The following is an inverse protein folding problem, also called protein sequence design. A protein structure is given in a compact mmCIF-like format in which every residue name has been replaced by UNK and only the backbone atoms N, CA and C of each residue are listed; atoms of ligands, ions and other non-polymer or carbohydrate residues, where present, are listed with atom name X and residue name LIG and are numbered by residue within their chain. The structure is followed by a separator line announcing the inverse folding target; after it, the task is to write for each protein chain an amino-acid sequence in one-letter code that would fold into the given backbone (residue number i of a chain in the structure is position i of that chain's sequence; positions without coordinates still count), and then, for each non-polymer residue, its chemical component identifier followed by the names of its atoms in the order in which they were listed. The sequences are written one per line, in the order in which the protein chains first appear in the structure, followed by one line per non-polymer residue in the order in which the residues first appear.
data_IF_482606415362
#
_entry.id   IF_482606415362
#
_cell.length_a   1.000
_cell.length_b   1.000
_cell.length_c   1.000
_cell.angle_alpha   90.00
_cell.angle_beta   90.00
_cell.angle_gamma   90.00
#
_symmetry.space_group_name_H-M   'P 1'
#
loop_
_entity.id
_entity.type
_entity.pdbx_description
1 polymer ?
#
# COMPACT_ATOMS: atom_id res chain seq x y z
N UNK A 1 17.50 -47.98 37.09
CA UNK A 1 17.26 -46.77 37.63
C UNK A 1 17.87 -46.04 36.01
N UNK A 2 16.59 -45.45 34.96
CA UNK A 2 16.16 -45.19 34.10
C UNK A 2 16.25 -43.53 33.95
N UNK A 3 17.39 -43.05 33.63
CA UNK A 3 17.72 -41.75 33.42
C UNK A 3 16.49 -41.19 32.41
N UNK A 4 15.52 -40.17 33.10
CA UNK A 4 15.39 -39.46 32.36
C UNK A 4 15.72 -38.37 31.73
N UNK A 5 16.30 -38.14 30.43
CA UNK A 5 16.87 -37.07 29.60
C UNK A 5 16.02 -36.45 29.65
N UNK A 6 15.35 -35.51 30.30
CA UNK A 6 14.99 -34.02 30.09
C UNK A 6 15.33 -33.55 28.28
N UNK A 7 14.17 -33.22 27.89
CA UNK A 7 14.46 -33.05 26.25
C UNK A 7 15.17 -31.41 26.61
N UNK A 8 16.50 -31.38 25.75
CA UNK A 8 16.99 -29.90 25.10
C UNK A 8 16.06 -28.96 25.17
N UNK A 9 16.51 -27.50 25.84
CA UNK A 9 15.58 -26.10 25.75
C UNK A 9 15.26 -25.96 23.62
N UNK A 10 16.43 -26.57 23.28
CA UNK A 10 16.01 -26.41 21.89
C UNK A 10 14.90 -27.17 21.14
N UNK A 11 14.37 -28.10 21.62
CA UNK A 11 13.28 -28.97 20.71
C UNK A 11 11.49 -28.41 21.37
N UNK A 12 11.81 -27.61 22.20
CA UNK A 12 10.33 -26.91 22.49
C UNK A 12 9.57 -25.47 21.88
N UNK A 13 8.89 -25.39 21.06
CA UNK A 13 8.65 -23.96 20.54
C UNK A 13 8.14 -23.09 22.35
N UNK A 14 8.80 -21.33 22.06
CA UNK A 14 8.51 -20.76 23.33
C UNK A 14 7.49 -20.28 23.06
N UNK A 15 7.01 -19.90 24.26
CA UNK A 15 5.60 -19.52 24.31
C UNK A 15 5.41 -17.47 23.93
N UNK A 16 4.59 -17.29 23.80
CA UNK A 16 4.03 -16.10 22.52
C UNK A 16 4.79 -14.81 23.46
N UNK A 17 4.98 -14.66 24.83
CA UNK A 17 5.79 -13.99 25.71
C UNK A 17 7.40 -13.52 25.28
N UNK A 18 7.59 -14.74 25.45
CA UNK A 18 8.96 -15.22 25.74
C UNK A 18 9.53 -14.81 24.14
N UNK A 19 8.84 -15.26 22.85
CA UNK A 19 9.17 -14.67 21.39
C UNK A 19 9.37 -13.19 21.60
N UNK A 20 8.22 -12.48 21.42
CA UNK A 20 8.27 -11.27 22.00
C UNK A 20 9.26 -10.68 22.47
N UNK A 21 10.34 -11.05 23.74
CA UNK A 21 11.02 -10.60 24.53
C UNK A 21 12.42 -11.17 23.69
N UNK A 22 12.68 -12.40 22.79
CA UNK A 22 13.17 -12.46 22.54
C UNK A 22 14.27 -11.58 20.97
N UNK A 23 15.52 -11.49 21.26
CA UNK A 23 16.34 -10.51 19.91
C UNK A 23 16.58 -11.88 19.37
N UNK A 24 16.18 -11.22 17.93
CA UNK A 24 16.82 -11.59 16.49
C UNK A 24 17.56 -12.72 16.04
N UNK A 25 18.70 -12.62 16.96
CA UNK A 25 19.66 -13.63 17.22
C UNK A 25 19.17 -15.49 17.95
N UNK A 26 18.23 -14.56 18.80
CA UNK A 26 17.82 -16.11 19.86
C UNK A 26 16.64 -16.47 18.53
N UNK A 27 16.18 -15.80 18.02
CA UNK A 27 15.54 -16.33 17.60
C UNK A 27 15.78 -17.24 16.54
N UNK A 28 17.29 -17.27 15.61
CA UNK A 28 17.52 -17.87 14.23
C UNK A 28 18.04 -19.13 15.16
N UNK A 29 18.59 -19.29 16.04
CA UNK A 29 19.31 -20.75 17.08
C UNK A 29 17.87 -21.60 17.40
N UNK A 30 16.76 -20.92 17.71
CA UNK A 30 15.72 -21.96 17.73
C UNK A 30 15.43 -22.63 16.31
N UNK A 31 15.90 -23.52 15.81
CA UNK A 31 15.41 -24.68 14.63
C UNK A 31 13.87 -24.51 14.59
N UNK A 32 13.19 -24.79 15.61
CA UNK A 32 11.65 -24.88 15.28
C UNK A 32 11.10 -23.95 15.08
N UNK A 33 11.41 -22.83 15.81
CA UNK A 33 10.87 -21.10 14.94
C UNK A 33 11.38 -21.27 14.05
N UNK A 34 12.36 -20.95 13.29
CA UNK A 34 12.97 -20.88 11.98
C UNK A 34 12.52 -21.51 11.20
N UNK A 35 12.23 -22.59 11.30
CA UNK A 35 11.33 -23.73 9.86
C UNK A 35 9.75 -22.85 10.21
N UNK A 36 8.93 -22.54 10.79
CA UNK A 36 7.82 -22.10 11.27
C UNK A 36 7.81 -20.59 10.57
N UNK A 37 8.80 -19.85 11.11
CA UNK A 37 9.03 -18.40 10.35
C UNK A 37 9.53 -18.46 8.37
N UNK A 38 10.24 -19.36 8.32
CA UNK A 38 10.39 -19.60 6.82
C UNK A 38 8.94 -19.92 5.98
N UNK A 39 7.89 -20.67 6.86
CA UNK A 39 6.71 -21.28 6.15
C UNK A 39 5.98 -20.03 6.02
N UNK A 40 6.05 -19.35 7.37
CA UNK A 40 5.04 -18.03 7.48
C UNK A 40 5.62 -17.21 6.72
N UNK A 41 6.53 -16.89 6.07
CA UNK A 41 7.48 -15.62 5.40
C UNK A 41 7.06 -15.78 4.04
N UNK A 42 7.28 -17.35 3.81
CA UNK A 42 6.88 -17.40 2.43
C UNK A 42 4.99 -17.27 2.19
N UNK A 43 4.44 -17.66 3.08
CA UNK A 43 3.02 -17.19 3.05
C UNK A 43 2.55 -15.69 3.09
N UNK A 44 3.47 -15.23 3.59
CA UNK A 44 3.63 -13.56 3.82
C UNK A 44 3.79 -13.16 2.33
N UNK A 45 4.75 -14.02 1.78
CA UNK A 45 4.97 -13.28 0.15
C UNK A 45 3.97 -13.82 -0.70
N UNK A 46 3.46 -15.19 -0.67
CA UNK A 46 2.57 -15.76 -1.48
C UNK A 46 1.37 -14.58 -1.63
N UNK A 47 1.05 -13.98 -0.48
CA UNK A 47 -0.08 -13.61 -0.29
C UNK A 47 0.11 -11.68 -1.02
N UNK A 48 1.14 -11.15 -1.00
CA UNK A 48 1.84 -9.71 -1.77
C UNK A 48 2.60 -9.74 -2.51
N UNK A 49 3.19 -10.86 -3.11
CA UNK A 49 3.85 -10.86 -4.82
C UNK A 49 3.39 -10.08 -5.90
N UNK A 50 1.76 -10.31 -5.62
CA UNK A 50 1.20 -9.47 -6.61
C UNK A 50 1.41 -7.96 -7.17
N UNK A 51 2.09 -7.45 -5.77
CA UNK A 51 2.79 -5.89 -5.89
C UNK A 51 3.58 -5.93 -7.05
N UNK A 52 4.66 -7.11 -7.18
CA UNK A 52 4.63 -6.70 -8.65
C UNK A 52 4.82 -6.71 -10.12
N UNK A 53 3.31 -7.13 -9.68
CA UNK A 53 3.20 -6.89 -11.49
C UNK A 53 1.98 -5.62 -11.42
N UNK A 54 1.28 -4.99 -10.39
CA UNK A 54 -0.04 -4.06 -9.67
C UNK A 54 1.35 -2.59 -9.73
N UNK A 55 2.07 -2.85 -8.75
CA UNK A 55 2.73 -1.19 -8.80
C UNK A 55 3.42 -0.57 -9.65
N UNK A 56 3.84 -0.94 -10.85
CA UNK A 56 4.52 -0.62 -12.20
C UNK A 56 3.77 0.05 -12.93
N UNK A 57 2.22 -0.95 -12.65
CA UNK A 57 1.01 -0.50 -14.00
C UNK A 57 0.77 0.72 -13.48
N UNK A 58 0.30 0.45 -11.95
CA UNK A 58 0.07 2.34 -11.58
C UNK A 58 0.57 3.33 -11.15
N UNK A 59 2.49 2.66 -11.08
CA UNK A 59 3.11 3.65 -10.93
C UNK A 59 3.97 4.51 -12.52
N UNK A 60 3.70 3.38 -13.24
CA UNK A 60 3.73 3.58 -15.17
C UNK A 60 2.91 4.64 -14.94
N UNK A 61 1.81 5.31 -14.99
CA UNK A 61 0.81 6.36 -15.51
C UNK A 61 1.18 8.19 -14.55
N UNK A 62 2.32 7.69 -13.84
CA UNK A 62 3.55 8.98 -13.57
C UNK A 62 4.03 9.20 -15.15
N UNK A 63 4.64 8.71 -16.35
CA UNK A 63 5.56 8.37 -17.04
C UNK A 63 6.98 7.25 -16.72
N UNK A 64 7.10 6.65 -15.84
CA UNK A 64 8.13 6.75 -15.40
C UNK A 64 7.88 4.73 -16.22
N UNK A 65 9.05 4.07 -16.93
CA UNK A 65 8.88 3.05 -17.63
C UNK A 65 8.39 2.06 -16.94
N UNK A 66 7.74 1.03 -17.28
CA UNK A 66 7.13 0.02 -16.23
C UNK A 66 8.24 -1.08 -16.04
N UNK A 67 9.38 -1.35 -16.62
CA UNK A 67 10.25 -2.27 -16.49
C UNK A 67 11.01 -1.66 -15.57
N UNK A 68 11.69 -0.56 -15.65
CA UNK A 68 12.31 0.37 -14.45
C UNK A 68 11.44 0.22 -13.05
N UNK A 69 10.35 0.44 -12.88
CA UNK A 69 9.59 0.78 -11.93
C UNK A 69 9.56 -0.83 -11.35
N UNK A 70 9.06 -1.73 -12.40
CA UNK A 70 9.46 -3.46 -11.97
C UNK A 70 10.75 -3.52 -10.56
N UNK A 71 11.92 -3.29 -11.46
CA UNK A 71 12.80 -3.16 -10.77
C UNK A 71 13.06 -2.52 -9.33
N UNK A 72 12.27 -1.34 -9.60
CA UNK A 72 12.42 -0.71 -8.23
C UNK A 72 11.25 -0.70 -7.29
N UNK A 73 10.08 -1.56 -7.74
CA UNK A 73 8.94 -1.93 -6.84
C UNK A 73 9.96 -3.69 -5.98
N UNK A 74 10.99 -4.87 -6.93
CA UNK A 74 10.97 -5.59 -5.79
C UNK A 74 12.17 -5.14 -4.90
N UNK A 75 13.29 -4.09 -5.18
CA UNK A 75 14.21 -4.11 -4.79
C UNK A 75 13.44 -2.61 -3.21
N UNK A 76 12.88 -2.02 -3.51
CA UNK A 76 11.86 -1.38 -2.49
C UNK A 76 11.65 -2.48 -1.27
N UNK A 77 10.63 -2.89 -1.76
CA UNK A 77 9.86 -4.06 -1.17
C UNK A 77 10.77 -5.29 -0.48
N UNK A 78 11.87 -6.09 -1.02
CA UNK A 78 13.28 -6.99 -0.44
C UNK A 78 13.70 -5.82 0.59
N UNK A 79 14.41 -4.68 0.04
CA UNK A 79 14.61 -3.80 1.42
C UNK A 79 13.71 -3.63 2.45
N UNK A 80 12.60 -2.88 1.81
CA UNK A 80 11.99 -2.78 3.65
C UNK A 80 11.68 -4.23 4.20
N UNK A 81 11.13 -4.83 3.44
CA UNK A 81 11.13 -6.04 4.37
C UNK A 81 12.18 -7.10 5.54
N UNK A 82 13.57 -6.53 4.53
CA UNK A 82 14.71 -7.38 5.35
C UNK A 82 14.76 -6.45 6.41
N UNK A 83 15.15 -4.93 5.96
CA UNK A 83 15.12 -4.07 7.19
C UNK A 83 14.30 -3.80 8.00
N UNK A 84 12.74 -4.14 7.93
CA UNK A 84 11.91 -4.29 9.19
C UNK A 84 12.27 -4.74 9.78
N UNK A 85 12.74 -6.42 9.20
CA UNK A 85 12.68 -7.95 10.35
C UNK A 85 14.05 -7.52 11.00
N UNK A 86 15.27 -7.25 10.50
CA UNK A 86 16.39 -7.11 10.83
C UNK A 86 16.35 -5.92 12.36
N UNK A 87 15.76 -4.78 11.82
CA UNK A 87 15.53 -3.14 13.19
C UNK A 87 14.65 -3.37 13.83
N UNK A 88 13.11 -4.01 13.73
CA UNK A 88 12.19 -4.06 14.44
C UNK A 88 11.79 -5.63 15.35
N UNK A 89 12.49 -6.29 14.39
CA UNK A 89 12.25 -8.05 14.84
C UNK A 89 10.82 -8.39 15.17
N UNK A 90 10.04 -7.68 14.24
CA UNK A 90 8.84 -8.30 13.12
C UNK A 90 8.22 -8.64 12.36
N UNK A 91 7.27 -9.46 11.98
CA UNK A 91 7.12 -9.91 11.01
C UNK A 91 6.23 -9.04 10.25
N UNK A 92 6.53 -7.76 10.27
CA UNK A 92 5.92 -7.01 9.09
C UNK A 92 6.31 -6.63 7.78
N UNK A 93 5.40 -6.58 6.71
CA UNK A 93 5.90 -6.73 5.36
C UNK A 93 5.77 -5.51 5.43
N UNK A 94 6.57 -5.04 4.48
CA UNK A 94 6.99 -3.57 4.31
C UNK A 94 7.28 -3.56 2.69
N UNK A 95 5.66 -2.94 1.81
CA UNK A 95 6.12 -2.89 0.71
C UNK A 95 5.33 -1.42 -0.79
N UNK A 96 5.57 -1.14 -1.23
CA UNK A 96 4.71 0.12 -2.20
C UNK A 96 3.35 -0.25 -1.68
N UNK A 97 2.73 0.77 -0.97
CA UNK A 97 1.33 0.90 -0.39
C UNK A 97 0.12 0.97 -1.67
N UNK A 98 -0.77 0.38 -2.05
CA UNK A 98 -1.44 1.13 -2.97
C UNK A 98 -2.33 1.91 -2.72
N UNK A 99 -2.48 2.31 -1.84
CA UNK A 99 -2.85 3.66 -1.69
C UNK A 99 -2.31 4.89 -1.81
N UNK A 100 -0.99 4.85 -1.28
CA UNK A 100 0.21 5.82 -1.54
C UNK A 100 0.62 5.85 -2.99
N UNK A 101 0.67 4.58 -3.83
CA UNK A 101 0.60 4.94 -5.33
C UNK A 101 -0.11 5.04 -6.16
N UNK A 102 -1.57 4.90 -5.55
CA UNK A 102 -2.92 5.92 -6.51
C UNK A 102 -2.59 7.57 -5.56
N UNK A 103 -2.27 7.86 -4.67
CA UNK A 103 -2.00 9.14 -4.56
C UNK A 103 -0.49 9.82 -5.32
N UNK A 104 0.39 8.88 -5.29
CA UNK A 104 1.68 9.44 -6.22
C UNK A 104 1.26 9.27 -7.96
N UNK A 105 0.24 8.72 -8.38
CA UNK A 105 0.60 8.41 -9.60
C UNK A 105 -0.63 9.72 -10.27
N UNK A 106 -1.79 9.50 -9.73
CA UNK A 106 -3.06 9.85 -10.22
C UNK A 106 -3.30 11.20 -9.49
N UNK A 107 -3.55 11.46 -8.57
CA UNK A 107 -3.11 12.47 -7.68
C UNK A 107 -2.24 13.48 -7.79
N UNK A 108 -0.86 13.11 -7.60
CA UNK A 108 0.10 14.11 -7.40
C UNK A 108 0.92 14.24 -9.00
N UNK A 109 1.09 13.12 -9.81
CA UNK A 109 1.84 13.64 -11.02
C UNK A 109 0.77 13.87 -11.94
N UNK A 110 -0.89 12.86 -12.16
CA UNK A 110 -1.64 13.56 -13.04
C UNK A 110 -2.32 14.66 -12.86
N UNK A 111 -2.81 14.69 -11.68
CA UNK A 111 -3.77 16.07 -11.37
C UNK A 111 -3.18 17.10 -10.56
N UNK A 112 -2.12 17.05 -10.22
CA UNK A 112 -1.47 18.18 -9.84
C UNK A 112 -0.22 18.63 -11.45
N UNK A 113 -0.35 18.08 -12.06
CA UNK A 113 0.75 17.79 -13.75
C UNK A 113 2.35 17.86 -13.02
N UNK A 114 2.72 17.53 -12.12
CA UNK A 114 3.94 17.21 -12.03
C UNK A 114 4.74 15.75 -12.88
N UNK A 115 5.95 16.50 -12.98
CA UNK A 115 6.80 14.98 -13.81
C UNK A 115 7.00 14.19 -12.44
N UNK A 116 7.41 13.09 -13.59
CA UNK A 116 7.72 11.57 -12.12
C UNK A 116 8.94 12.27 -11.28
N UNK A 117 9.77 12.94 -12.32
CA UNK A 117 10.60 13.32 -11.04
C UNK A 117 10.92 13.93 -9.92
N UNK A 118 10.08 15.33 -10.09
CA UNK A 118 8.81 16.25 -9.36
C UNK A 118 8.23 14.83 -8.09
N UNK A 119 7.60 14.21 -9.09
CA UNK A 119 6.98 13.28 -7.61
C UNK A 119 7.54 12.24 -6.95
N UNK A 120 8.86 11.81 -7.03
CA UNK A 120 9.30 11.45 -6.59
C UNK A 120 10.24 12.20 -5.66
N UNK A 121 11.03 13.58 -6.11
CA UNK A 121 10.84 14.74 -4.98
C UNK A 121 10.39 15.01 -3.81
N UNK A 122 8.82 15.10 -4.40
CA UNK A 122 7.75 15.34 -3.45
C UNK A 122 7.90 13.74 -1.99
N UNK A 123 8.04 12.23 -3.03
CA UNK A 123 8.17 11.22 -1.94
C UNK A 123 9.41 11.56 -1.11
N UNK A 124 10.17 11.97 -1.73
CA UNK A 124 11.59 11.79 -0.67
C UNK A 124 11.02 13.12 0.28
N UNK A 125 10.45 13.78 0.10
CA UNK A 125 10.63 14.94 1.37
C UNK A 125 9.90 14.52 1.94
N UNK A 126 8.47 13.71 1.75
CA UNK A 126 7.77 13.42 3.03
C UNK A 126 8.01 12.05 3.39
N UNK A 127 8.99 11.27 2.81
CA UNK A 127 9.49 10.11 3.61
C UNK A 127 10.37 10.28 4.45
N UNK A 128 11.26 11.74 4.26
CA UNK A 128 12.29 12.30 5.06
C UNK A 128 11.31 12.77 6.82
N UNK A 129 10.42 13.88 6.48
CA UNK A 129 9.71 14.15 7.25
C UNK A 129 8.67 12.82 7.92
N UNK A 130 8.28 11.40 7.50
CA UNK A 130 7.81 10.56 8.04
C UNK A 130 8.91 10.03 8.87
N UNK A 131 10.30 10.01 8.61
CA UNK A 131 11.08 9.14 9.11
C UNK A 131 11.59 10.09 10.08
N UNK A 132 11.97 11.31 10.02
CA UNK A 132 11.90 12.34 11.21
C UNK A 132 11.17 12.14 12.45
N UNK A 133 9.46 12.00 12.10
CA UNK A 133 8.18 11.84 13.05
C UNK A 133 8.31 10.80 13.82
N UNK A 134 8.71 9.44 12.71
CA UNK A 134 9.18 8.11 13.49
C UNK A 134 9.86 8.23 15.09
N UNK A 135 10.66 9.33 14.71
CA UNK A 135 11.99 9.22 15.71
C UNK A 135 11.90 10.50 17.61
N UNK A 136 10.27 11.17 17.39
CA UNK A 136 9.42 11.45 18.23
C UNK A 136 8.48 11.21 18.47
N UNK A 137 7.83 11.51 19.56
CA UNK A 137 6.52 11.26 20.29
C UNK A 137 5.21 12.04 19.67
N UNK A 138 5.84 12.36 18.37
CA UNK A 138 4.57 13.17 17.50
C UNK A 138 3.65 12.12 16.73
N UNK A 139 4.26 11.31 16.27
CA UNK A 139 3.56 10.39 15.30
C UNK A 139 2.54 9.72 15.94
N UNK A 140 2.97 9.14 17.64
CA UNK A 140 1.99 8.80 18.10
C UNK A 140 0.67 9.70 18.64
N UNK A 141 0.92 11.12 18.71
CA UNK A 141 0.12 12.11 19.16
C UNK A 141 -0.81 12.26 17.38
N UNK A 142 -0.42 12.28 16.60
CA UNK A 142 -1.13 12.60 15.43
C UNK A 142 -1.60 11.57 15.05
N UNK A 143 -1.36 9.87 14.93
CA UNK A 143 -2.40 8.57 14.73
C UNK A 143 -3.07 8.71 15.82
N UNK A 144 -2.74 9.18 17.13
CA UNK A 144 -3.99 8.95 17.86
C UNK A 144 -5.07 10.32 18.13
N UNK A 145 -5.23 10.99 17.38
CA UNK A 145 -5.87 12.13 17.07
C UNK A 145 -6.51 11.89 16.38
N UNK A 146 -6.91 11.23 15.01
CA UNK A 146 -7.66 10.91 14.41
C UNK A 146 -8.24 9.84 14.44
N UNK A 147 -9.51 9.92 14.47
CA UNK A 147 -10.73 8.99 15.02
C UNK A 147 -10.56 7.98 13.32
N UNK A 148 -11.00 6.49 14.01
CA UNK A 148 -10.83 5.53 13.28
C UNK A 148 -11.86 5.42 12.07
N UNK A 149 -13.06 6.16 12.34
CA UNK A 149 -13.82 6.40 11.44
C UNK A 149 -13.05 6.78 10.29
N UNK A 150 -12.52 8.36 9.96
CA UNK A 150 -11.73 9.14 9.11
C UNK A 150 -10.95 7.73 8.41
N UNK A 151 -10.12 7.23 9.17
CA UNK A 151 -8.82 6.11 8.93
C UNK A 151 -9.38 5.19 7.84
N UNK A 152 -10.70 4.71 8.28
CA UNK A 152 -11.45 3.33 7.61
C UNK A 152 -11.92 3.95 6.62
N UNK A 153 -12.72 5.38 6.29
CA UNK A 153 -12.84 5.88 5.36
C UNK A 153 -12.08 6.45 4.10
N UNK A 154 -10.92 6.81 4.82
CA UNK A 154 -10.30 7.15 3.59
C UNK A 154 -9.80 5.60 3.01
N UNK A 155 -9.18 4.54 3.55
CA UNK A 155 -9.12 3.39 2.73
C UNK A 155 -10.08 2.68 1.96
N UNK A 156 -11.59 2.82 2.62
CA UNK A 156 -12.53 2.73 1.61
C UNK A 156 -12.61 3.37 0.36
N UNK A 157 -12.77 5.17 0.53
CA UNK A 157 -12.39 5.99 -0.69
C UNK A 157 -11.58 5.89 -1.95
N UNK A 158 -10.00 4.74 -1.35
CA UNK A 158 -9.03 5.15 -2.04
C UNK A 158 -9.40 3.28 -2.71
N UNK A 159 -9.95 2.39 -2.09
CA UNK A 159 -10.29 0.86 -2.53
C UNK A 159 -11.55 1.13 -3.67
N UNK A 160 -12.19 2.15 -3.62
CA UNK A 160 -13.47 2.61 -4.55
C UNK A 160 -12.84 3.29 -5.51
N UNK A 161 -11.90 4.23 -5.48
CA UNK A 161 -10.81 4.94 -6.39
C UNK A 161 -10.35 3.68 -7.35
N UNK A 162 -9.18 2.88 -6.55
CA UNK A 162 -8.73 1.74 -7.25
C UNK A 162 -9.67 0.85 -8.62
N UNK A 163 -10.31 0.76 -7.49
CA UNK A 163 -11.60 -0.01 -8.78
C UNK A 163 -12.15 0.57 -9.37
N UNK A 164 -12.70 2.05 -9.35
CA UNK A 164 -12.82 3.11 -10.72
C UNK A 164 -11.75 2.60 -11.61
N UNK A 165 -10.68 3.30 -11.28
CA UNK A 165 -9.60 3.43 -12.30
C UNK A 165 -8.81 2.23 -12.95
N UNK A 166 -9.31 0.93 -12.39
CA UNK A 166 -9.06 -0.56 -13.05
C UNK A 166 -9.93 -0.75 -13.83
N UNK A 167 -11.55 -0.20 -13.90
CA UNK A 167 -12.57 -0.90 -14.38
C UNK A 167 -12.38 0.48 -16.15
N UNK A 168 -11.90 1.73 -15.64
CA UNK A 168 -12.09 2.64 -16.93
C UNK A 168 -10.81 2.29 -17.68
N UNK A 169 -10.34 1.14 -16.83
CA UNK A 169 -8.37 1.14 -17.87
C UNK A 169 -8.85 -0.02 -18.38
N UNK A 170 -9.49 -1.10 -18.32
CA UNK A 170 -10.42 -2.11 -18.98
C UNK A 170 -10.95 -1.71 -19.73
N UNK A 171 -12.02 -0.40 -19.54
CA UNK A 171 -12.89 -0.16 -20.69
C UNK A 171 -13.92 -0.53 -20.47
N UNK A 172 -14.36 -0.97 -18.67
CA UNK A 172 -15.21 -1.58 -18.54
C UNK A 172 -16.61 -0.35 -18.51
N UNK A 173 -15.58 0.80 -17.88
CA UNK A 173 -16.17 1.87 -17.85
C UNK A 173 -15.31 3.20 -18.80
N UNK A 174 -16.81 3.97 -19.74
CA UNK A 174 -16.05 4.96 -20.32
C UNK A 174 -16.77 6.11 -20.33
N UNK A 175 -16.30 7.38 -21.05
CA UNK A 175 -16.50 8.32 -20.86
C UNK A 175 -17.96 8.80 -21.96
N UNK A 176 -18.66 9.23 -21.12
CA UNK A 176 -20.33 9.61 -22.12
C UNK A 176 -20.52 11.40 -21.86
N UNK A 177 -21.21 11.77 -22.97
CA UNK A 177 -21.53 13.17 -22.85
C UNK A 177 -22.90 13.28 -22.14
N UNK A 178 -23.66 12.36 -22.02
CA UNK A 178 -24.85 12.57 -21.56
C UNK A 178 -24.51 12.02 -19.86
N UNK A 179 -24.34 11.37 -19.58
CA UNK A 179 -24.37 10.40 -18.35
C UNK A 179 -23.28 10.61 -17.80
N UNK A 180 -22.05 11.50 -17.89
CA UNK A 180 -20.77 11.06 -17.67
C UNK A 180 -19.63 10.02 -18.11
N UNK A 181 -20.52 8.75 -17.15
CA UNK A 181 -19.64 7.46 -17.63
C UNK A 181 -20.85 6.79 -17.84
N UNK A 182 -20.39 5.61 -18.84
CA UNK A 182 -21.34 4.62 -19.56
C UNK A 182 -20.54 3.06 -19.60
N UNK A 183 -21.07 1.96 -19.71
CA UNK A 183 -20.95 0.65 -19.81
C UNK A 183 -19.93 0.82 -21.22
N UNK A 184 -18.29 0.04 -21.41
CA UNK A 184 -18.12 0.24 -22.62
C UNK A 184 -18.44 -1.11 -23.32
N UNK A 185 -17.69 -1.44 -24.24
CA UNK A 185 -18.26 -2.90 -25.03
C UNK A 185 -18.05 -3.85 -24.57
N UNK A 186 -18.96 -4.49 -23.70
CA UNK A 186 -19.02 -5.41 -23.03
C UNK A 186 -18.53 -6.94 -23.68
N UNK A 187 -18.47 -6.92 -25.15
CA UNK A 187 -18.09 -7.90 -25.94
C UNK A 187 -16.47 -8.25 -26.27
N UNK A 188 -15.64 -6.83 -25.60
CA UNK A 188 -14.78 -6.72 -25.53
C UNK A 188 -13.48 -7.88 -25.16
N UNK A 189 -12.79 -8.71 -25.93
CA UNK A 189 -12.42 -10.20 -25.06
C UNK A 189 -11.25 -9.45 -23.86
N UNK A 190 -11.09 -8.25 -23.63
CA UNK A 190 -10.00 -7.55 -22.90
C UNK A 190 -11.06 -7.73 -21.61
N UNK A 191 -12.29 -7.28 -21.65
CA UNK A 191 -13.34 -7.16 -20.68
C UNK A 191 -13.46 -8.55 -20.32
N UNK A 192 -13.99 -9.49 -21.00
CA UNK A 192 -14.45 -11.00 -20.44
C UNK A 192 -13.11 -11.30 -19.88
N UNK A 193 -12.01 -11.25 -20.60
CA UNK A 193 -11.10 -11.68 -19.11
C UNK A 193 -10.78 -11.13 -18.43
N UNK A 194 -11.30 -9.77 -18.03
CA UNK A 194 -11.45 -9.32 -16.88
C UNK A 194 -12.45 -9.68 -16.01
N UNK A 195 -13.67 -9.69 -16.16
CA UNK A 195 -14.47 -10.79 -15.67
C UNK A 195 -14.38 -12.15 -15.15
N UNK A 196 -13.85 -12.86 -16.13
CA UNK A 196 -13.12 -14.26 -15.71
C UNK A 196 -11.85 -13.92 -14.21
N UNK A 197 -11.18 -12.93 -14.32
CA UNK A 197 -10.33 -12.86 -13.61
C UNK A 197 -11.11 -12.55 -12.16
N UNK A 198 -11.58 -11.35 -12.51
CA UNK A 198 -12.62 -11.04 -11.31
C UNK A 198 -13.63 -12.52 -10.30
N UNK A 199 -13.80 -13.11 -11.01
CA UNK A 199 -14.57 -14.76 -10.61
C UNK A 199 -13.44 -15.21 -10.44
N UNK A 200 -12.12 -15.79 -10.82
CA UNK A 200 -11.33 -16.69 -10.00
C UNK A 200 -10.85 -16.27 -8.82
N UNK A 201 -10.52 -14.69 -8.75
CA UNK A 201 -9.78 -14.01 -7.43
C UNK A 201 -10.74 -14.16 -6.69
N UNK A 202 -11.58 -14.26 -6.92
CA UNK A 202 -13.58 -14.41 -5.72
C UNK A 202 -13.42 -15.50 -4.88
N UNK A 203 -13.91 -16.75 -6.19
CA UNK A 203 -13.58 -17.81 -5.48
C UNK A 203 -12.26 -18.36 -4.90
N UNK A 204 -10.91 -18.24 -5.61
CA UNK A 204 -9.98 -18.13 -4.48
C UNK A 204 -9.82 -17.53 -3.17
N UNK A 205 -10.48 -16.47 -3.32
CA UNK A 205 -10.14 -15.73 -1.93
C UNK A 205 -11.58 -16.26 -0.80
N UNK A 206 -12.45 -16.42 -1.18
CA UNK A 206 -13.85 -17.12 -0.99
C UNK A 206 -13.22 -18.78 0.26
N UNK A 207 -12.11 -19.45 -0.99
CA UNK A 207 -11.76 -20.40 -0.74
C UNK A 207 -10.87 -20.16 0.55
N UNK A 208 -10.28 -19.10 0.79
CA UNK A 208 -9.18 -18.85 1.80
C UNK A 208 -7.70 -18.91 1.53
N UNK A 209 -7.37 -19.14 0.21
CA UNK A 209 -6.24 -19.31 -0.65
C UNK A 209 -5.58 -18.18 -0.76
N UNK A 210 -4.34 -17.91 0.09
CA UNK A 210 -3.40 -17.05 -0.16
C UNK A 210 -2.38 -17.00 -1.73
N UNK A 211 -1.91 -17.84 -2.43
CA UNK A 211 -1.43 -17.95 -3.65
C UNK A 211 -2.77 -17.89 -4.46
N UNK A 212 -4.38 -17.66 -4.07
CA UNK A 212 -5.17 -17.44 -4.92
C UNK A 212 -5.48 -16.17 -6.14
N UNK A 213 -4.48 -14.80 -5.64
CA UNK A 213 -4.75 -13.91 -6.33
C UNK A 213 -3.39 -14.01 -8.12
N UNK A 214 -2.44 -14.75 -7.12
CA UNK A 214 -1.23 -15.21 -8.70
C UNK A 214 -2.12 -16.23 -9.25
N UNK A 215 -2.45 -17.02 -9.29
CA UNK A 215 -3.22 -18.33 -9.74
C UNK A 215 -4.11 -17.58 -10.30
N UNK A 216 -5.26 -16.96 -9.84
CA UNK A 216 -6.24 -15.82 -11.21
C UNK A 216 -5.42 -15.26 -12.04
N UNK A 217 -4.47 -14.45 -11.63
CA UNK A 217 -3.34 -13.93 -12.65
C UNK A 217 -2.69 -14.65 -13.73
N UNK A 218 -1.86 -15.69 -13.58
CA UNK A 218 -1.36 -16.81 -14.46
C UNK A 218 -2.79 -17.39 -14.96
N UNK A 219 -3.81 -17.70 -14.59
CA UNK A 219 -5.15 -18.23 -15.62
C UNK A 219 -5.63 -17.53 -16.60
N UNK A 220 -5.66 -15.90 -16.09
CA UNK A 220 -5.92 -15.09 -17.19
C UNK A 220 -4.68 -14.79 -18.32
N UNK A 221 -4.10 -14.52 -17.58
CA UNK A 221 -2.80 -14.47 -18.83
C UNK A 221 -2.78 -15.47 -19.22
N UNK A 222 -2.31 -16.72 -19.28
CA UNK A 222 -2.64 -18.00 -20.14
C UNK A 222 -3.65 -17.93 -21.15
N UNK A 223 -4.56 -17.30 -20.87
CA UNK A 223 -5.95 -17.43 -21.70
C UNK A 223 -6.04 -16.16 -22.96
N UNK A 224 -5.28 -15.43 -22.40
CA UNK A 224 -4.81 -14.11 -23.20
C UNK A 224 -4.21 -14.24 -24.16
N UNK A 225 -2.61 -14.63 -23.71
CA UNK A 225 -1.92 -15.59 -24.69
C UNK A 225 -2.33 -16.23 -25.73
N UNK A 226 -3.12 -17.63 -25.62
CA UNK A 226 -3.82 -18.19 -26.10
C UNK A 226 -4.75 -17.81 -27.36
N UNK A 227 -5.10 -16.62 -26.71
CA UNK A 227 -6.57 -15.82 -27.87
C UNK A 227 -6.33 -14.80 -28.35
N UNK A 228 -4.48 -14.37 -28.25
CA UNK A 228 -3.96 -13.57 -29.01
C UNK A 228 -4.36 -11.84 -28.48
N UNK A 229 -4.85 -11.99 -26.97
CA UNK A 229 -5.61 -10.80 -26.08
C UNK A 229 -4.11 -10.59 -25.04
N UNK A 230 -3.22 -10.87 -25.31
CA UNK A 230 -2.37 -9.86 -24.32
C UNK A 230 -1.57 -8.59 -24.18
N UNK A 231 -2.17 -8.15 -25.57
CA UNK A 231 -1.65 -7.06 -25.97
C UNK A 231 -0.42 -6.58 -26.38
N UNK A 232 0.25 -5.72 -26.91
CA UNK A 232 1.88 -6.20 -27.18
C UNK A 232 2.87 -5.38 -25.31
N UNK A 233 2.32 -6.36 -24.97
CA UNK A 233 3.29 -6.35 -23.32
C UNK A 233 4.78 -6.33 -24.26
N UNK A 234 5.16 -5.07 -23.49
CA UNK A 234 7.12 -4.99 -23.10
C UNK A 234 7.78 -5.85 -22.36
N UNK A 235 8.38 -7.18 -23.07
CA UNK A 235 8.88 -7.95 -22.40
C UNK A 235 10.19 -7.08 -21.05
N UNK A 236 9.35 -7.71 -20.04
CA UNK A 236 10.87 -6.49 -19.10
C UNK A 236 11.89 -7.54 -19.50
N UNK A 237 12.87 -6.80 -19.75
CA UNK A 237 14.12 -7.81 -19.61
C UNK A 237 15.57 -7.96 -18.73
N UNK A 238 16.11 -8.71 -18.56
CA UNK A 238 17.00 -8.65 -17.85
C UNK A 238 18.07 -6.91 -18.19
N UNK A 239 18.46 -7.46 -19.54
CA UNK A 239 19.05 -5.70 -20.01
C UNK A 239 18.65 -4.44 -19.66
N UNK A 240 17.46 -4.25 -19.23
CA UNK A 240 16.86 -2.91 -18.55
C UNK A 240 17.11 -2.58 -17.58
N UNK A 241 17.96 -3.97 -16.51
CA UNK A 241 18.64 -3.33 -15.06
C UNK A 241 19.76 -2.94 -15.64
N UNK A 242 20.47 -2.24 -16.69
CA UNK A 242 21.50 -1.41 -16.90
C UNK A 242 20.92 -0.07 -17.28
N UNK A 243 19.75 0.03 -17.39
CA UNK A 243 18.72 1.46 -17.41
C UNK A 243 18.43 1.73 -16.48
N UNK A 244 18.60 1.33 -15.27
CA UNK A 244 17.79 1.41 -13.75
C UNK A 244 18.45 2.44 -13.07
N UNK A 245 19.79 2.56 -13.59
CA UNK A 245 20.43 4.21 -12.91
C UNK A 245 20.01 4.99 -13.38
N UNK A 246 18.97 5.11 -14.66
CA UNK A 246 18.26 7.01 -15.21
C UNK A 246 16.88 6.86 -14.27
N UNK A 247 16.56 5.84 -13.52
CA UNK A 247 15.39 5.97 -12.49
C UNK A 247 16.22 6.54 -11.03
N UNK A 248 17.03 5.97 -10.60
CA UNK A 248 18.38 6.05 -9.26
C UNK A 248 18.73 7.60 -8.78
N UNK A 249 17.98 8.02 -7.71
CA UNK A 249 18.64 9.75 -7.72
C UNK A 249 18.21 10.28 -8.59
N UNK A 250 16.90 10.48 -9.57
CA UNK A 250 16.70 11.17 -10.61
C UNK A 250 15.12 11.79 -9.98
N UNK A 251 15.08 12.88 -8.66
CA UNK A 251 14.40 13.34 -8.04
C UNK A 251 14.34 14.75 -8.26
N UNK A 252 13.45 15.50 -8.97
CA UNK A 252 13.54 17.13 -9.45
C UNK A 252 13.36 18.00 -8.54
N UNK A 253 14.01 18.80 -8.03
CA UNK A 253 12.99 19.75 -7.11
C UNK A 253 13.40 21.43 -7.96
N UNK A 254 13.08 21.17 -9.56
CA UNK A 254 12.97 21.96 -10.34
C UNK A 254 10.80 21.48 -10.94
N UNK A 255 10.50 22.50 -9.91
CA UNK A 255 8.99 22.42 -9.06
C UNK A 255 7.93 23.36 -10.01
N UNK A 256 6.84 23.29 -10.71
CA UNK A 256 5.97 24.50 -11.43
C UNK A 256 5.61 25.12 -10.72
N UNK A 257 5.03 24.63 -9.12
CA UNK A 257 4.91 25.57 -7.91
C UNK A 257 5.39 24.84 -6.73
N UNK A 258 5.97 25.56 -6.32
CA UNK A 258 6.25 25.11 -4.38
C UNK A 258 4.99 25.26 -3.80
N UNK A 259 3.64 25.91 -3.75
CA UNK A 259 2.49 25.81 -3.22
C UNK A 259 2.39 23.98 -3.29
N UNK A 260 2.03 23.78 -4.69
CA UNK A 260 1.49 22.83 -4.84
C UNK A 260 2.55 21.36 -4.65
N UNK A 261 3.70 21.68 -3.92
CA UNK A 261 4.56 21.00 -3.90
C UNK A 261 4.76 20.25 -2.54
N UNK A 262 4.13 21.66 -1.93
CA UNK A 262 3.67 21.67 0.00
C UNK A 262 2.82 20.94 -0.06
N UNK A 263 1.43 21.20 -0.75
CA UNK A 263 0.55 20.61 -0.67
C UNK A 263 0.61 19.05 -0.66
N UNK A 264 0.89 18.47 -1.98
CA UNK A 264 1.37 17.02 -2.49
C UNK A 264 2.41 16.62 -1.60
N UNK A 265 3.45 17.09 -0.54
CA UNK A 265 4.57 16.37 0.30
C UNK A 265 3.48 16.44 1.42
N UNK A 266 2.67 17.32 1.46
CA UNK A 266 1.66 17.21 3.35
C UNK A 266 0.75 16.07 3.05
N UNK A 267 -0.13 15.79 1.78
CA UNK A 267 -0.73 14.92 1.63
C UNK A 267 -0.41 13.50 1.46
N UNK A 268 0.64 13.53 1.16
CA UNK A 268 1.40 12.07 1.00
C UNK A 268 1.76 11.99 2.30
N UNK A 269 2.61 12.72 3.13
CA UNK A 269 3.04 12.05 4.29
C UNK A 269 1.68 12.12 5.53
N UNK A 270 0.65 12.94 5.26
CA UNK A 270 -0.56 12.38 6.08
C UNK A 270 -0.83 10.94 5.56
N UNK A 271 -1.16 10.56 4.40
CA UNK A 271 -1.47 9.37 3.77
C UNK A 271 -0.02 8.01 4.45
N UNK A 272 0.95 8.32 4.14
CA UNK A 272 1.60 7.08 5.17
C UNK A 272 1.44 7.31 6.48
N UNK A 273 1.01 8.12 7.07
CA UNK A 273 1.07 7.83 8.79
C UNK A 273 -0.50 7.12 8.77
N UNK A 274 -1.74 7.29 7.86
CA UNK A 274 -2.61 6.74 8.28
C UNK A 274 -2.51 5.57 8.09
N UNK A 275 -2.17 4.73 6.86
CA UNK A 275 -1.67 3.79 6.10
C UNK A 275 -0.95 2.98 6.97
N UNK A 276 0.27 3.43 7.40
CA UNK A 276 1.29 2.69 8.08
C UNK A 276 1.22 2.72 9.57
N UNK A 277 0.60 3.65 10.63
CA UNK A 277 0.37 3.34 11.99
C UNK A 277 -0.79 2.46 12.37
N UNK A 278 -1.64 2.90 11.35
CA UNK A 278 -2.80 1.53 11.71
C UNK A 278 -3.14 0.24 11.64
N UNK A 279 -2.51 -0.03 10.70
CA UNK A 279 -1.85 -1.26 10.19
C UNK A 279 -0.62 -1.92 11.57
N UNK A 280 -0.02 -1.19 11.70
CA UNK A 280 1.16 -1.59 12.63
C UNK A 280 1.07 -1.62 13.47
N UNK A 281 -0.11 -1.00 14.40
CA UNK A 281 -0.82 -0.73 15.92
C UNK A 281 -1.29 -2.27 15.76
N UNK A 282 -1.52 -2.58 14.29
CA UNK A 282 -3.17 -3.98 14.31
C UNK A 282 -2.41 -5.09 14.74
N UNK A 283 -0.98 -4.78 14.20
CA UNK A 283 -0.17 -6.25 14.09
C UNK A 283 0.62 -6.55 14.84
N UNK A 284 1.25 -5.52 15.30
CA UNK A 284 2.73 -5.60 16.31
C UNK A 284 2.56 -5.28 17.75
N UNK A 285 3.43 -5.97 18.29
CA UNK A 285 3.22 -5.57 19.93
C UNK A 285 3.34 -4.10 20.21
N UNK A 286 2.82 -3.62 21.12
CA UNK A 286 3.13 -2.26 21.20
C UNK A 286 4.67 -2.10 21.79
N UNK A 287 5.25 -2.26 22.41
CA UNK A 287 6.76 -2.10 22.53
C UNK A 287 7.19 -2.21 21.58
N UNK A 288 7.28 -2.83 20.60
CA UNK A 288 8.03 -3.31 18.97
C UNK A 288 7.50 -1.72 17.70
N UNK A 289 6.41 -1.15 18.00
CA UNK A 289 5.40 -0.21 17.09
C UNK A 289 6.30 0.87 16.67
N UNK A 290 7.12 1.41 17.42
CA UNK A 290 7.55 2.28 17.23
C UNK A 290 9.33 2.14 16.55
N UNK A 291 9.81 1.15 16.54
CA UNK A 291 11.20 0.38 15.82
C UNK A 291 10.43 0.25 14.42
N UNK A 292 9.30 -0.59 13.90
CA UNK A 292 8.58 -1.03 13.01
C UNK A 292 8.77 0.48 12.47
N UNK A 293 8.11 1.42 13.05
CA UNK A 293 7.56 2.70 11.97
C UNK A 293 8.79 3.11 11.69
N UNK A 294 9.95 3.27 12.51
CA UNK A 294 11.53 3.66 12.09
C UNK A 294 11.88 3.13 11.04
N UNK A 295 11.74 1.51 10.75
CA UNK A 295 12.31 0.62 9.49
C UNK A 295 11.30 0.88 8.54
N UNK A 296 9.91 1.24 8.62
CA UNK A 296 9.07 1.23 7.26
C UNK A 296 9.46 3.08 6.81
N UNK A 297 10.04 4.08 7.93
CA UNK A 297 10.56 5.73 7.66
C UNK A 297 12.06 5.63 6.90
N UNK A 298 13.01 4.77 7.46
CA UNK A 298 14.00 4.52 6.01
C UNK A 298 13.83 3.72 5.29
N UNK A 299 13.13 2.47 4.90
CA UNK A 299 12.48 1.67 3.77
C UNK A 299 12.51 2.94 2.55
N UNK A 300 11.20 3.70 3.27
CA UNK A 300 10.77 5.05 2.43
C UNK A 300 11.58 5.86 1.88
N UNK A 301 12.61 5.88 2.57
CA UNK A 301 13.76 7.33 1.55
C UNK A 301 14.36 6.74 0.97
N UNK A 302 14.66 5.30 0.72
CA UNK A 302 15.09 3.84 0.16
C UNK A 302 14.53 4.11 -0.93
N UNK A 303 13.41 3.39 -1.02
CA UNK A 303 12.48 3.43 -1.65
C UNK A 303 12.00 4.79 -2.95
N UNK A 304 12.28 5.88 -2.26
CA UNK A 304 12.04 7.18 -3.02
C UNK A 304 13.48 7.76 -3.90
N UNK A 305 14.86 7.42 -3.60
CA UNK A 305 15.92 7.06 -3.70
C UNK A 305 16.28 6.45 -5.34
N UNK A 306 15.24 5.03 -5.00
CA UNK A 306 15.60 4.45 -6.02
C UNK A 306 14.44 4.08 -7.10
N UNK A 307 13.33 5.09 -7.12
CA UNK A 307 12.49 6.19 -7.76
C UNK A 307 11.63 5.28 -7.57
N UNK A 308 10.84 4.15 -6.94
CA UNK A 308 9.26 3.69 -6.33
C UNK A 308 8.97 4.92 -5.97
N UNK A 309 7.37 4.46 -5.23
CA UNK A 309 6.50 5.30 -4.54
C UNK A 309 7.08 4.66 -3.42
N UNK A 310 6.52 5.57 -2.16
CA UNK A 310 6.83 5.04 -0.17
C UNK A 310 6.44 3.83 -0.27
N UNK A 311 6.89 2.91 0.54
CA UNK A 311 6.49 2.04 1.07
C UNK A 311 5.65 2.02 2.34
N UNK A 312 4.41 0.92 2.75
CA UNK A 312 3.76 1.13 3.93
C UNK A 312 3.92 -0.15 4.41
N UNK A 313 3.56 -0.65 5.82
CA UNK A 313 3.28 -2.06 6.64
C UNK A 313 1.83 -2.44 5.89
N UNK A 314 2.13 -3.49 5.22
CA UNK A 314 1.29 -4.23 4.07
C UNK A 314 0.41 -5.05 5.37
N UNK A 315 -1.20 -4.92 5.02
CA UNK A 315 -1.98 -5.54 6.03
C UNK A 315 -2.28 -7.04 5.34
N UNK A 316 -1.58 -7.73 4.15
CA UNK A 316 -1.59 -8.85 4.36
C UNK A 316 -0.43 -9.39 5.00
N UNK A 317 0.31 -8.51 5.77
CA UNK A 317 0.95 -9.18 7.13
C UNK A 317 0.59 -10.21 7.69
N UNK A 318 -1.12 -10.13 7.96
CA UNK A 318 -2.17 -10.95 8.60
C UNK A 318 -2.09 -12.22 7.84
N UNK A 319 -1.66 -12.66 6.72
CA UNK A 319 -1.17 -13.87 6.13
C UNK A 319 -0.31 -14.60 6.63
N UNK A 320 0.67 -14.08 6.92
CA UNK A 320 2.46 -14.39 7.22
C UNK A 320 1.64 -14.95 9.28
N UNK A 321 1.26 -14.13 9.76
CA UNK A 321 0.63 -14.07 10.89
C UNK A 321 -0.55 -15.33 11.10
N UNK A 322 -1.32 -15.29 10.66
CA UNK A 322 -2.19 -16.68 10.39
C UNK A 322 -1.48 -18.06 10.04
N UNK A 323 -0.25 -17.68 9.69
CA UNK A 323 0.77 -18.86 9.35
C UNK A 323 1.36 -19.34 10.40
N UNK A 324 1.41 -18.47 10.96
CA UNK A 324 2.34 -18.78 12.46
C UNK A 324 3.52 -17.32 12.86
N UNK A 325 3.82 -16.74 11.49
CA UNK A 325 4.85 -15.54 11.86
C UNK A 325 4.87 -14.84 13.21
N UNK A 326 5.82 -14.36 14.09
CA UNK A 326 5.95 -13.86 15.31
C UNK A 326 7.35 -13.48 15.53
N UNK A 327 8.42 -13.62 14.62
CA UNK A 327 9.40 -12.57 14.28
C UNK A 327 9.83 -11.65 12.85
N UNK A 328 11.07 -11.56 13.54
CA UNK A 328 11.42 -10.42 12.02
C UNK A 328 11.87 -11.78 10.96
N UNK A 329 11.96 -12.70 11.12
CA UNK A 329 12.97 -13.93 10.39
C UNK A 329 11.98 -13.98 9.36
N UNK A 330 10.26 -13.85 9.24
CA UNK A 330 9.35 -14.09 8.44
C UNK A 330 9.94 -12.85 7.45
N UNK A 331 9.82 -11.80 8.22
CA UNK A 331 9.80 -10.73 7.03
C UNK A 331 11.04 -10.64 6.11
N UNK A 332 12.18 -10.92 6.78
CA UNK A 332 13.30 -11.10 5.92
C UNK A 332 13.31 -12.41 4.93
N UNK A 333 12.43 -13.22 5.49
CA UNK A 333 12.50 -14.32 4.19
C UNK A 333 11.82 -13.95 3.11
N UNK A 334 10.30 -13.28 3.24
CA UNK A 334 9.46 -12.45 2.08
C UNK A 334 10.55 -11.31 1.18
N UNK A 335 11.70 -10.75 2.13
CA UNK A 335 12.42 -9.81 1.31
C UNK A 335 13.36 -10.49 0.54
N UNK A 336 13.35 -11.49 1.09
CA UNK A 336 14.21 -13.05 -0.03
C UNK A 336 13.84 -13.30 -1.05
N UNK A 337 12.29 -13.48 -0.53
CA UNK A 337 11.68 -13.96 -1.97
C UNK A 337 11.39 -12.89 -3.16
N UNK A 338 11.34 -11.73 -2.27
CA UNK A 338 11.12 -10.87 -3.61
C UNK A 338 12.89 -10.84 -4.38
N UNK A 339 13.64 -10.47 -3.55
CA UNK A 339 14.86 -11.14 -4.14
C UNK A 339 15.30 -12.00 -5.11
N UNK A 340 14.53 -13.17 -5.22
CA UNK A 340 14.49 -14.24 -5.79
C UNK A 340 13.16 -13.88 -7.07
N UNK A 341 12.67 -13.08 -7.00
CA UNK A 341 11.34 -12.94 -7.43
C UNK A 341 11.99 -12.26 -8.95
N UNK A 342 13.17 -11.94 -8.70
CA UNK A 342 14.25 -11.14 -10.05
C UNK A 342 14.32 -12.62 -11.35
N UNK A 343 13.97 -13.69 -11.00
CA UNK A 343 14.08 -15.11 -11.85
C UNK A 343 12.53 -14.69 -13.01
N UNK A 344 11.95 -14.16 -12.37
CA UNK A 344 10.34 -13.47 -13.00
C UNK A 344 10.46 -12.81 -14.01
N UNK A 345 11.48 -12.39 -13.61
CA UNK A 345 11.52 -10.73 -14.90
C UNK A 345 10.81 -10.97 -16.39
N UNK A 346 11.57 -12.08 -17.14
CA UNK A 346 10.83 -11.99 -18.42
C UNK A 346 9.56 -12.62 -18.63
N UNK A 347 8.93 -12.96 -17.17
CA UNK A 347 7.67 -13.35 -17.32
C UNK A 347 6.56 -12.55 -17.16
N UNK A 348 7.19 -11.35 -16.52
CA UNK A 348 6.40 -9.89 -15.68
C UNK A 348 5.78 -8.93 -17.47
N UNK A 349 6.25 -8.66 -17.84
CA UNK A 349 5.87 -7.85 -18.98
C UNK A 349 4.85 -8.71 -19.61
N UNK A 350 4.78 -10.13 -19.63
CA UNK A 350 3.39 -11.02 -20.70
C UNK A 350 2.26 -10.41 -19.79
N UNK A 351 1.87 -10.13 -18.32
CA UNK A 351 0.77 -10.16 -17.75
C UNK A 351 0.21 -8.81 -18.57
N UNK A 352 -1.20 -9.28 -19.38
CA UNK A 352 -1.92 -8.24 -19.39
C UNK A 352 -2.25 -7.67 -18.70
N UNK A 353 -2.65 -6.18 -18.64
CA UNK A 353 -3.82 -5.46 -18.01
C UNK A 353 -4.64 -6.16 -17.27
N UNK A 354 -5.42 -6.97 -18.27
CA UNK A 354 -6.98 -7.42 -17.92
C UNK A 354 -6.78 -7.99 -16.73
N UNK A 355 -5.24 -9.10 -16.67
CA UNK A 355 -5.17 -9.96 -15.30
C UNK A 355 -5.08 -8.74 -14.15
N UNK A 356 -4.16 -8.26 -13.83
CA UNK A 356 -3.92 -7.27 -13.20
C UNK A 356 -5.20 -6.88 -12.43
N UNK A 357 -5.59 -5.71 -13.48
CA UNK A 357 -7.12 -4.93 -12.90
C UNK A 357 -7.97 -5.94 -12.27
N UNK A 358 -8.13 -7.25 -12.66
CA UNK A 358 -8.66 -8.26 -11.61
C UNK A 358 -7.97 -8.27 -10.08
N UNK A 359 -7.01 -8.20 -10.01
CA UNK A 359 -6.38 -8.29 -8.76
C UNK A 359 -6.78 -6.71 -8.09
N UNK A 360 -6.72 -6.11 -8.64
CA UNK A 360 -6.51 -4.42 -8.32
C UNK A 360 -7.91 -4.05 -7.79
N UNK A 361 -9.05 -5.09 -8.38
CA UNK A 361 -10.81 -4.71 -8.28
C UNK A 361 -10.72 -5.38 -6.79
N UNK A 362 -10.45 -6.79 -6.75
CA UNK A 362 -10.59 -7.44 -5.61
C UNK A 362 -9.46 -6.87 -4.44
N UNK A 363 -8.42 -6.24 -4.35
CA UNK A 363 -7.49 -4.99 -3.58
C UNK A 363 -8.94 -4.44 -3.26
N UNK A 364 -9.11 -3.16 -3.85
CA UNK A 364 -10.56 -2.30 -3.69
C UNK A 364 -11.60 -2.80 -2.93
N UNK A 365 -11.96 -3.82 -3.33
CA UNK A 365 -13.32 -4.69 -2.39
C UNK A 365 -12.94 -5.21 -1.14
N UNK A 366 -11.49 -5.57 -0.89
CA UNK A 366 -10.43 -6.06 0.44
C UNK A 366 -10.42 -4.92 0.84
N UNK A 367 -10.29 -3.71 0.52
CA UNK A 367 -10.01 -2.42 1.73
C UNK A 367 -11.20 -1.77 1.71
N UNK A 368 -12.36 -1.94 0.88
CA UNK A 368 -13.81 -1.29 1.30
C UNK A 368 -14.47 -2.31 2.64
N UNK A 369 -13.84 -3.33 3.07
CA UNK A 369 -14.26 -3.86 4.46
C UNK A 369 -13.98 -3.51 5.60
N UNK A 370 -13.07 -2.22 5.11
CA UNK A 370 -12.95 -0.95 6.53
C UNK A 370 -13.90 0.01 6.61
N UNK A 371 -15.07 -0.23 6.02
CA UNK A 371 -16.50 0.37 6.35
C UNK A 371 -16.96 -0.18 7.55
N UNK A 372 -16.70 -1.26 7.88
CA UNK A 372 -17.02 -1.64 9.33
C UNK A 372 -16.30 -0.95 11.02
N UNK A 373 -15.24 -0.10 10.24
CA UNK A 373 -14.48 0.47 11.29
C UNK A 373 -15.20 1.80 11.13
N UNK A 374 -15.96 2.54 10.24
CA UNK A 374 -17.10 3.42 10.25
C UNK A 374 -18.04 3.54 11.74
N UNK A 375 -18.03 4.87 12.22
CA UNK A 375 -19.10 4.90 13.41
C UNK A 375 -20.52 5.80 12.94
N UNK A 376 -21.60 4.74 12.18
CA UNK A 376 -22.22 5.18 11.16
C UNK A 376 -23.41 5.39 12.49
N UNK A 377 -23.20 5.13 14.02
CA UNK A 377 -24.37 6.05 14.70
C UNK A 377 -24.46 6.64 15.09
N UNK A 378 -23.16 7.51 15.09
CA UNK A 378 -22.73 9.11 15.41
C UNK A 378 -22.73 9.56 14.19
N UNK A 379 -24.06 10.52 13.69
CA UNK A 379 -23.69 10.98 12.36
C UNK A 379 -22.94 12.52 11.94
N UNK A 380 -22.27 13.11 13.88
CA UNK A 380 -20.98 13.69 13.60
C UNK A 380 -19.44 12.67 12.97
N UNK A 381 -19.16 11.35 12.98
CA UNK A 381 -18.56 10.36 12.48
C UNK A 381 -18.51 10.11 11.02
N UNK A 382 -19.78 10.11 10.82
CA UNK A 382 -20.52 9.08 9.88
C UNK A 382 -20.48 10.03 8.42
N UNK A 383 -21.07 11.64 8.53
CA UNK A 383 -20.72 12.74 7.15
C UNK A 383 -19.31 12.72 6.70
N UNK A 384 -18.71 13.23 7.77
CA UNK A 384 -16.98 13.32 7.26
C UNK A 384 -16.47 12.16 6.67
N UNK A 385 -16.53 10.92 7.24
CA UNK A 385 -16.32 9.74 6.68
C UNK A 385 -17.25 9.90 5.04
N UNK A 386 -18.48 9.85 4.80
CA UNK A 386 -18.76 10.09 3.84
C UNK A 386 -18.53 11.04 2.85
N UNK A 387 -17.74 12.20 3.34
CA UNK A 387 -17.17 12.91 2.53
C UNK A 387 -16.13 12.24 1.70
N UNK A 388 -15.06 11.36 2.38
CA UNK A 388 -13.96 11.35 2.02
C UNK A 388 -14.73 10.28 1.04
N UNK A 389 -15.05 9.26 1.28
CA UNK A 389 -15.23 7.82 0.40
C UNK A 389 -16.05 8.38 -0.67
N UNK A 390 -17.09 9.42 -0.79
CA UNK A 390 -17.16 10.34 -1.83
C UNK A 390 -16.38 10.58 -2.76
N UNK A 391 -15.44 12.13 -2.20
CA UNK A 391 -15.27 13.01 -3.04
C UNK A 391 -13.71 11.86 -3.45
N UNK A 392 -12.96 11.42 -3.23
CA UNK A 392 -11.93 10.45 -3.75
C UNK A 392 -11.81 9.81 -5.28
N UNK A 393 -13.26 8.93 -5.45
CA UNK A 393 -13.62 8.56 -6.39
C UNK A 393 -13.93 9.40 -7.72
N UNK A 394 -14.89 10.18 -7.20
CA UNK A 394 -15.60 11.06 -8.51
C UNK A 394 -14.65 12.73 -8.57
N UNK A 395 -13.89 13.23 -7.28
CA UNK A 395 -12.78 13.62 -7.80
C UNK A 395 -11.20 13.02 -8.47
N UNK A 396 -10.91 12.30 -8.35
CA UNK A 396 -9.72 11.38 -8.81
C UNK A 396 -8.95 11.61 -7.93
N UNK A 397 -8.90 12.38 -6.67
CA UNK A 397 -7.93 13.04 -5.97
C UNK A 397 -8.54 12.58 -4.28
N UNK A 398 -7.48 11.87 -3.73
CA UNK A 398 -7.31 11.34 -2.62
C UNK A 398 -6.85 12.74 -1.74
N UNK A 399 -5.79 13.56 -2.04
CA UNK A 399 -5.61 14.69 -1.62
C UNK A 399 -7.21 15.43 -1.48
N UNK A 400 -7.99 15.82 -1.82
CA UNK A 400 -9.12 16.24 -2.27
C UNK A 400 -10.02 15.43 -1.25
N UNK A 401 -10.59 14.77 -1.02
CA UNK A 401 -10.95 13.42 -0.34
C UNK A 401 -10.76 13.67 1.05
N UNK A 402 -9.54 13.52 1.25
CA UNK A 402 -9.32 13.91 2.89
C UNK A 402 -9.29 15.05 3.45
N UNK A 403 -8.75 16.37 2.28
CA UNK A 403 -9.24 17.83 2.99
C UNK A 403 -10.58 17.67 3.00
N UNK A 404 -11.79 17.09 2.46
CA UNK A 404 -13.42 17.47 2.71
C UNK A 404 -13.70 16.96 3.94
N UNK A 405 -13.33 15.82 4.19
CA UNK A 405 -13.50 15.12 5.31
C UNK A 405 -12.67 15.70 6.44
N UNK A 406 -11.62 15.48 6.21
CA UNK A 406 -10.78 16.49 7.59
C UNK A 406 -11.05 17.96 8.58
N UNK A 407 -11.63 18.51 6.95
CA UNK A 407 -12.68 20.07 7.13
C UNK A 407 -13.74 19.82 7.86
N UNK A 408 -15.07 18.66 7.23
CA UNK A 408 -16.26 18.84 7.91
C UNK A 408 -16.05 18.06 9.49
N UNK A 409 -14.94 16.97 9.55
CA UNK A 409 -14.96 16.46 11.05
C UNK A 409 -15.12 17.57 11.87
N UNK A 410 -14.32 18.32 12.55
CA UNK A 410 -14.31 19.57 13.48
C UNK A 410 -15.52 20.26 13.48
N UNK A 411 -16.15 20.69 12.42
CA UNK A 411 -17.54 21.68 12.51
C UNK A 411 -18.59 20.54 12.86
N UNK A 412 -18.78 19.29 12.17
CA UNK A 412 -19.84 18.49 12.74
C UNK A 412 -19.39 17.95 13.94
N UNK A 413 -18.52 17.89 14.54
CA UNK A 413 -18.78 17.66 16.02
C UNK A 413 -18.24 18.95 17.11
N UNK A 414 -18.78 20.09 16.41
CA UNK A 414 -18.97 21.52 17.30
C UNK A 414 -20.54 21.58 17.35
N UNK A 415 -21.23 21.49 16.02
CA UNK A 415 -22.50 21.12 15.51
C UNK A 415 -23.61 19.82 16.29
N UNK A 416 -22.62 18.90 16.58
CA UNK A 416 -22.95 18.23 17.51
C UNK A 416 -22.66 18.26 18.91
N UNK A 417 -21.96 19.26 19.23
CA UNK A 417 -22.45 19.92 21.11
C UNK A 417 -20.88 18.54 21.46
N UNK A 418 -20.33 18.07 20.74
CA UNK A 418 -19.36 17.17 20.96
C UNK A 418 -17.57 17.92 21.14
N UNK A 419 -17.58 19.04 21.17
CA UNK A 419 -16.56 19.90 21.00
C UNK A 419 -15.43 19.56 21.84
N UNK A 420 -15.82 19.13 22.74
CA UNK A 420 -14.40 18.58 23.81
C UNK A 420 -14.31 17.59 23.46
N UNK A 421 -14.22 16.61 22.52
CA UNK A 421 -13.91 15.68 21.43
C UNK A 421 -12.79 15.69 20.81
N UNK A 422 -12.81 17.11 20.32
CA UNK A 422 -11.60 17.60 19.58
C UNK A 422 -10.66 17.98 20.31
N UNK A 423 -9.23 17.18 19.58
CA UNK A 423 -7.98 17.90 20.40
C UNK A 423 -7.24 19.08 19.32
N UNK A 424 -6.47 19.31 19.68
CA UNK A 424 -5.35 20.77 18.62
C UNK A 424 -5.07 20.10 17.34
N UNK A 425 -4.81 18.61 17.43
CA UNK A 425 -4.05 18.30 16.18
C UNK A 425 -5.62 18.40 15.04
N UNK A 426 -6.53 17.54 14.99
CA UNK A 426 -7.89 17.72 14.75
C UNK A 426 -7.70 19.23 14.37
N UNK A 427 -7.83 20.10 14.67
CA UNK A 427 -7.77 21.29 14.37
C UNK A 427 -7.07 21.99 13.17
N UNK A 428 -5.34 21.79 13.60
CA UNK A 428 -4.37 21.95 12.85
C UNK A 428 -4.73 21.62 11.25
N UNK A 429 -4.78 20.03 11.61
CA UNK A 429 -5.19 19.23 10.66
C UNK A 429 -6.09 19.88 9.25
N UNK A 430 -7.08 19.79 10.28
CA UNK A 430 -8.63 21.06 9.26
C UNK A 430 -7.99 22.37 8.78
N UNK A 431 -7.27 23.07 9.60
CA UNK A 431 -6.75 24.19 8.80
C UNK A 431 -5.50 24.35 7.61
N UNK A 432 -4.87 23.02 7.82
CA UNK A 432 -3.81 22.45 7.00
C UNK A 432 -4.35 22.11 5.59
N UNK A 433 -5.75 21.31 5.60
CA UNK A 433 -6.39 21.08 4.73
C UNK A 433 -7.29 22.42 3.59
N UNK A 434 -7.63 22.92 4.83
CA UNK A 434 -7.98 23.66 4.40
C UNK A 434 -7.62 25.15 3.53
N UNK A 435 -6.27 25.55 4.37
CA UNK A 435 -5.05 25.98 3.40
C UNK A 435 -5.00 25.66 2.07
N UNK A 436 -4.66 24.11 2.04
CA UNK A 436 -4.30 23.38 0.77
C UNK A 436 -5.29 23.43 -0.28
N UNK A 437 -7.20 23.50 0.05
CA UNK A 437 -8.06 23.44 -0.79
C UNK A 437 -8.27 24.82 -1.43
N UNK A 438 -8.17 25.67 -0.45
CA UNK A 438 -8.27 27.56 -0.66
C UNK A 438 -7.08 27.73 -2.26
N UNK A 439 -5.46 27.34 -1.44
CA UNK A 439 -4.64 27.17 -2.72
C UNK A 439 -5.21 26.81 -4.14
N UNK A 440 -5.48 25.67 -3.89
CA UNK A 440 -6.08 24.24 -5.10
C UNK A 440 -7.15 25.61 -6.21
N UNK A 441 -7.88 26.03 -5.47
CA UNK A 441 -8.86 26.82 -5.93
C UNK A 441 -8.94 28.01 -6.30
N UNK A 442 -7.49 29.22 -5.87
CA UNK A 442 -7.33 30.27 -6.20
C UNK A 442 -5.92 29.93 -7.46
N UNK A 443 -4.80 29.10 -7.15
CA UNK A 443 -3.78 28.72 -7.81
C UNK A 443 -4.31 27.78 -9.34
N UNK A 444 -4.48 27.33 -9.66
CA UNK A 444 -5.29 26.32 -10.09
C UNK A 444 -6.05 27.12 -11.42
#
# INVERSE_FOLDING_TARGET
MTESTAPTPSAQMPSDEEINNMSLKEAWHNKKLVKNEVIAGTTGFLAIMYVIFVNPQIVSATGIPTELETFATIFASAFGCILGGLLSNTPMIIVPGMGINALFSYTIAQGMHFSWQNTLAVSLVSSLLYATLTFTPLIDKIADAINDSMKSAINVGIGLFLTFTALKGVGFIVSDKANFITFGNLRSPVLLLTLLGILLTMFFQIKGKTWGMIASMAIVTIIALLTGNAGSGHAVAYNDLSNFGTLVFHQSFVVPSWIKFAIATFSMLMLMIFEGVGVTKGYVAPKKVKKTLQATGIANIFASLIGSSPSVDAAETGSALAAGAKTGISAIVTGLWFVASLVLIPVIGYVPSCATASIIILTGALMMMDVKGIDSKDFANWFPAFLIIFTIPFTGSISTGMAMGFIAYPIAKICAGKAKELNAVNVIIALLFTASLAVTAFVA
#
